data_IF_702432909003
#
_entry.id   IF_702432909003
#
_cell.length_a   1.000
_cell.length_b   1.000
_cell.length_c   1.000
_cell.angle_alpha   90.00
_cell.angle_beta   90.00
_cell.angle_gamma   90.00
#
_symmetry.space_group_name_H-M   'P 1'
#
loop_
_entity.id
_entity.type
_entity.pdbx_description
1 polymer ?
#
# COMPACT_ATOMS: atom_id res chain seq x y z
N UNK A 1 10.68 -12.64 -6.53
CA UNK A 1 8.85 -12.22 -6.99
C UNK A 1 8.51 -12.74 -8.18
N UNK A 2 7.31 -13.58 -7.94
CA UNK A 2 7.09 -14.55 -8.69
C UNK A 2 5.90 -13.17 -9.19
N UNK A 3 6.04 -13.17 -10.65
CA UNK A 3 5.29 -12.32 -11.79
C UNK A 3 3.97 -11.54 -11.59
N UNK A 4 4.16 -10.89 -10.20
CA UNK A 4 2.69 -10.18 -10.43
C UNK A 4 3.01 -8.57 -11.27
N UNK A 5 2.11 -8.52 -12.38
CA UNK A 5 2.01 -7.03 -12.76
C UNK A 5 1.29 -6.43 -12.08
N UNK A 6 2.28 -5.18 -12.30
CA UNK A 6 1.66 -3.82 -11.01
C UNK A 6 0.79 -3.54 -11.88
N UNK A 7 -0.66 -3.20 -11.35
CA UNK A 7 -1.51 -2.61 -11.84
C UNK A 7 -1.37 -1.38 -11.74
N UNK A 8 -1.35 -0.49 -10.89
CA UNK A 8 -0.87 0.82 -9.92
C UNK A 8 -0.67 0.70 -8.52
N UNK A 9 -0.05 2.32 -8.41
CA UNK A 9 0.79 2.82 -7.20
C UNK A 9 0.19 3.57 -6.48
N UNK A 10 -0.02 3.81 -4.94
CA UNK A 10 -0.91 4.96 -4.50
C UNK A 10 0.84 5.74 -3.27
N UNK A 11 0.75 6.54 -3.80
CA UNK A 11 1.65 7.52 -2.48
C UNK A 11 1.04 8.29 -1.42
N UNK A 12 0.77 7.83 -0.83
CA UNK A 12 0.62 8.20 0.84
C UNK A 12 0.97 8.83 2.14
N UNK A 13 0.88 9.50 3.43
CA UNK A 13 1.43 9.54 3.84
C UNK A 13 1.04 8.96 4.97
N UNK A 14 2.36 8.35 6.02
CA UNK A 14 1.37 7.56 7.06
C UNK A 14 1.03 8.14 8.60
N UNK A 15 -0.35 7.90 8.55
CA UNK A 15 -1.28 9.09 9.79
C UNK A 15 -1.46 8.06 10.80
N UNK A 16 -1.14 8.44 12.42
CA UNK A 16 -1.39 7.67 12.96
C UNK A 16 -3.15 7.38 13.31
N UNK A 17 -4.05 8.32 13.18
CA UNK A 17 -5.73 7.90 12.95
C UNK A 17 -5.98 7.87 11.48
N UNK A 18 -6.94 7.12 10.93
CA UNK A 18 -7.08 7.13 9.50
C UNK A 18 -8.18 5.72 9.35
N UNK A 19 -9.75 6.07 9.33
CA UNK A 19 -10.54 4.92 9.25
C UNK A 19 -10.88 4.32 7.62
N UNK A 20 -9.94 4.70 6.48
CA UNK A 20 -10.19 4.13 5.63
C UNK A 20 -9.21 3.10 4.51
N UNK A 21 -10.18 1.86 4.93
CA UNK A 21 -9.42 0.52 4.50
C UNK A 21 -8.23 0.79 4.28
N UNK A 22 -6.99 0.85 4.47
CA UNK A 22 -5.72 1.22 4.46
C UNK A 22 -5.14 -0.26 4.62
N UNK A 23 -4.19 -0.66 3.76
CA UNK A 23 -3.41 -1.69 3.80
C UNK A 23 -2.76 -1.27 5.15
N UNK A 24 -2.21 -2.29 6.04
CA UNK A 24 -1.13 -2.48 7.29
C UNK A 24 -0.28 -2.14 7.03
N UNK A 25 0.29 -1.12 7.35
CA UNK A 25 1.35 -0.41 7.50
C UNK A 25 1.93 -0.63 8.78
N UNK A 26 3.40 -1.06 8.75
CA UNK A 26 3.83 -1.17 10.36
C UNK A 26 3.48 0.39 11.06
N UNK A 27 3.64 0.25 12.38
CA UNK A 27 3.82 1.54 13.01
C UNK A 27 5.11 2.28 13.08
N UNK A 28 6.31 1.68 12.68
CA UNK A 28 7.52 1.85 12.51
C UNK A 28 7.35 3.10 11.35
N UNK A 29 6.99 3.27 10.55
CA UNK A 29 7.02 4.29 9.08
C UNK A 29 5.68 5.33 9.18
N UNK A 30 5.30 5.13 10.40
CA UNK A 30 4.61 6.95 10.93
C UNK A 30 5.01 8.11 10.55
N UNK A 31 4.50 8.90 9.72
CA UNK A 31 5.15 10.19 9.62
C UNK A 31 5.87 10.11 7.99
N UNK A 32 6.04 8.84 7.65
CA UNK A 32 6.99 8.80 6.27
C UNK A 32 5.74 8.89 5.52
N UNK A 33 6.46 9.14 3.68
CA UNK A 33 5.68 9.18 2.74
C UNK A 33 6.35 7.60 2.59
N UNK A 34 5.19 6.53 1.97
CA UNK A 34 5.16 5.52 1.46
C UNK A 34 4.20 5.21 0.35
N UNK A 35 4.85 4.38 -0.43
CA UNK A 35 4.53 3.72 -1.68
C UNK A 35 3.50 2.47 -1.35
N UNK A 36 2.43 2.33 -2.24
CA UNK A 36 1.58 1.27 -2.06
C UNK A 36 1.76 0.58 -3.52
N UNK A 37 2.09 -0.50 -3.19
CA UNK A 37 1.83 -1.14 -4.72
C UNK A 37 0.70 -2.28 -4.69
N UNK A 38 -0.60 -1.65 -5.39
CA UNK A 38 -1.61 -2.55 -6.08
C UNK A 38 -1.01 -4.21 -7.35
N UNK A 39 -1.25 -4.88 -7.37
CA UNK A 39 -0.84 -5.89 -8.08
C UNK A 39 -2.03 -6.67 -8.84
N UNK A 40 -1.86 -6.90 -10.19
CA UNK A 40 -3.09 -7.44 -10.64
C UNK A 40 -3.80 -8.76 -9.87
N UNK A 41 -4.82 -8.63 -9.82
CA UNK A 41 -5.10 -9.87 -9.17
C UNK A 41 -5.13 -11.30 -9.96
N UNK A 42 -4.73 -12.69 -9.41
CA UNK A 42 -4.02 -13.56 -9.95
C UNK A 42 -5.25 -14.67 -10.69
N UNK A 43 -6.83 -13.99 -10.05
CA UNK A 43 -7.89 -15.11 -10.67
C UNK A 43 -8.91 -13.96 -11.35
N UNK A 44 -8.56 -13.18 -12.27
CA UNK A 44 -9.15 -12.58 -13.42
C UNK A 44 -8.65 -13.41 -14.88
#
# INVERSE_FOLDING_TARGET
MKDREIERFLERVVTLFGTSAKADIPRKYIGRNVYVIITKNVRD
#
